data_IF_139994625149
#
_entry.id   IF_139994625149
#
_cell.length_a   1.000
_cell.length_b   1.000
_cell.length_c   1.000
_cell.angle_alpha   90.00
_cell.angle_beta   90.00
_cell.angle_gamma   90.00
#
_symmetry.space_group_name_H-M   'P 1'
#
loop_
_entity.id
_entity.type
_entity.pdbx_description
1 polymer ?
#
# COMPACT_ATOMS: atom_id res chain seq x y z
N UNK A 1 -9.50 -9.09 12.15
CA UNK A 1 -8.85 -9.15 10.50
C UNK A 1 -7.39 -9.05 11.07
N UNK A 2 -6.51 -9.70 9.39
CA UNK A 2 -5.17 -9.19 9.78
C UNK A 2 -5.37 -7.83 9.17
N UNK A 3 -3.94 -7.23 9.41
CA UNK A 3 -2.73 -5.99 8.93
C UNK A 3 -1.48 -6.02 8.20
N UNK A 4 -1.11 -5.52 7.46
CA UNK A 4 0.07 -5.20 6.75
C UNK A 4 0.64 -4.16 7.05
N UNK A 5 2.08 -3.53 7.15
CA UNK A 5 2.37 -2.15 7.67
C UNK A 5 2.77 -2.44 6.21
N UNK A 6 2.69 -1.32 5.69
CA UNK A 6 3.16 -1.11 3.69
C UNK A 6 3.98 0.58 3.76
N UNK A 7 4.79 0.60 3.37
CA UNK A 7 5.73 2.01 3.91
C UNK A 7 4.85 3.09 2.40
N UNK A 8 5.36 4.30 2.12
CA UNK A 8 5.12 5.01 1.04
C UNK A 8 5.38 5.14 -0.06
N UNK A 9 5.39 5.32 -0.88
CA UNK A 9 4.16 5.49 -1.21
C UNK A 9 3.27 4.49 -1.94
N UNK A 10 3.68 2.92 -1.86
CA UNK A 10 3.30 1.81 -1.96
C UNK A 10 1.86 1.61 -1.87
N UNK A 11 1.88 2.25 -0.35
CA UNK A 11 0.28 1.32 0.58
C UNK A 11 -0.51 2.64 -0.77
N UNK A 12 -0.40 3.62 -0.58
CA UNK A 12 -0.67 4.86 -1.87
C UNK A 12 -1.42 3.68 -3.30
N UNK A 13 -0.19 3.23 -3.82
CA UNK A 13 -0.34 2.74 -4.85
C UNK A 13 -1.36 1.09 -5.03
N UNK A 14 -1.09 0.62 -4.24
CA UNK A 14 -1.88 -0.60 -4.16
C UNK A 14 -3.47 -0.25 -3.79
N UNK A 15 -3.83 0.55 -3.30
CA UNK A 15 -5.43 1.28 -3.42
C UNK A 15 -5.54 1.68 -4.69
N UNK A 16 -4.36 1.52 -5.55
CA UNK A 16 -5.26 2.21 -6.52
C UNK A 16 -4.50 1.48 -7.91
N UNK A 17 -4.57 0.25 -7.58
CA UNK A 17 -4.68 -0.77 -8.57
C UNK A 17 -3.07 -1.83 -8.46
N UNK A 18 -1.88 -1.30 -7.89
CA UNK A 18 -0.99 -1.94 -7.78
C UNK A 18 -1.06 -3.41 -7.65
N UNK A 19 -0.91 -4.40 -8.68
CA UNK A 19 -1.54 -6.34 -8.27
C UNK A 19 -0.72 -6.54 -7.25
N UNK A 20 0.62 -5.92 -6.97
CA UNK A 20 1.15 -6.72 -6.14
C UNK A 20 2.39 -6.15 -5.09
N UNK A 21 2.81 -7.11 -3.80
CA UNK A 21 2.92 -6.50 -2.43
C UNK A 21 4.45 -6.93 -2.61
N UNK A 22 5.62 -6.73 -2.72
CA UNK A 22 6.96 -7.50 -2.76
C UNK A 22 7.35 -7.63 -1.93
N UNK A 23 7.99 -8.64 -1.34
CA UNK A 23 8.77 -9.24 0.58
C UNK A 23 9.47 -10.37 0.18
N UNK A 24 10.05 -10.25 0.90
CA UNK A 24 11.61 -11.00 0.86
C UNK A 24 11.48 -12.58 1.83
N UNK A 25 9.90 -12.83 1.98
CA UNK A 25 9.89 -13.81 2.85
C UNK A 25 8.16 -14.36 2.18
N UNK A 26 8.17 -15.74 2.51
CA UNK A 26 6.53 -16.39 1.71
C UNK A 26 5.97 -15.91 3.06
N UNK A 27 4.74 -16.26 2.39
CA UNK A 27 3.03 -15.99 3.16
C UNK A 27 2.13 -17.17 2.80
N UNK A 28 1.36 -17.62 3.65
CA UNK A 28 0.84 -18.95 3.38
C UNK A 28 -0.55 -17.87 3.71
N UNK A 29 -1.00 -16.72 4.43
CA UNK A 29 -2.11 -15.83 4.49
C UNK A 29 -2.93 -15.77 3.23
N UNK A 30 -4.34 -16.00 3.19
CA UNK A 30 -5.04 -15.79 2.18
C UNK A 30 -6.09 -14.84 2.71
N UNK A 31 -6.57 -13.73 1.84
CA UNK A 31 -8.04 -13.30 1.87
C UNK A 31 -7.39 -11.88 2.39
N UNK A 32 -9.14 -10.97 2.98
CA UNK A 32 -8.96 -9.78 2.86
C UNK A 32 -8.03 -9.52 4.16
N UNK A 33 -7.02 -8.23 4.34
CA UNK A 33 -6.55 -7.82 5.24
C UNK A 33 -6.74 -6.07 5.08
N UNK A 34 -6.55 -5.60 6.15
CA UNK A 34 -5.70 -4.13 6.86
C UNK A 34 -4.85 -3.86 5.69
N UNK A 35 -4.67 -2.52 5.11
CA UNK A 35 -3.60 -2.06 4.81
C UNK A 35 -2.73 -0.80 6.05
N UNK A 36 -1.70 -0.69 6.36
CA UNK A 36 -1.70 0.00 7.35
C UNK A 36 0.01 0.72 7.00
N UNK A 37 -0.58 1.93 7.06
CA UNK A 37 0.65 2.68 6.35
C UNK A 37 1.42 3.20 7.60
N UNK A 38 2.93 2.77 6.95
CA UNK A 38 3.88 3.01 7.89
C UNK A 38 4.50 4.92 7.79
N UNK A 39 4.89 5.02 8.96
CA UNK A 39 4.74 6.69 9.19
C UNK A 39 6.69 6.98 7.97
N UNK A 40 6.51 7.96 7.58
CA UNK A 40 7.74 8.59 6.73
C UNK A 40 7.16 10.46 7.63
N UNK A 41 8.58 11.14 7.30
CA UNK A 41 8.70 12.52 7.83
C UNK A 41 9.02 13.47 6.87
N UNK A 42 9.74 13.14 5.91
CA UNK A 42 9.60 13.83 4.69
C UNK A 42 9.66 13.53 3.04
N UNK A 43 9.22 14.49 2.34
CA UNK A 43 8.94 13.63 1.22
C UNK A 43 10.62 12.64 0.19
N UNK A 44 11.34 13.26 0.67
CA UNK A 44 12.67 13.41 0.37
C UNK A 44 12.94 11.19 0.40
N UNK A 45 12.16 10.52 1.67
CA UNK A 45 12.06 9.30 2.37
C UNK A 45 11.16 8.57 0.88
N UNK A 46 10.61 9.43 0.32
CA UNK A 46 9.66 8.76 -0.50
C UNK A 46 9.73 8.82 -2.03
N UNK A 47 10.90 9.93 -2.59
CA UNK A 47 10.66 10.72 -4.11
C UNK A 47 11.50 9.68 -4.99
N UNK A 48 11.68 8.38 -4.72
CA UNK A 48 12.78 7.52 -5.65
C UNK A 48 11.68 6.33 -5.77
N UNK A 49 10.61 5.72 -4.86
CA UNK A 49 9.87 5.16 -4.74
C UNK A 49 8.63 5.68 -5.37
N UNK A 50 8.12 7.02 -5.82
CA UNK A 50 7.18 8.01 -6.00
C UNK A 50 7.60 7.79 -7.74
N UNK A 51 8.75 7.65 -8.16
CA UNK A 51 9.30 7.97 -9.87
C UNK A 51 8.77 6.33 -10.19
N UNK A 52 9.26 5.39 -9.22
CA UNK A 52 8.96 4.02 -9.47
C UNK A 52 7.49 3.83 -9.81
N UNK A 53 6.50 4.02 -8.93
CA UNK A 53 5.43 3.90 -8.78
C UNK A 53 4.84 4.20 -9.49
N UNK A 54 5.07 5.52 -10.64
CA UNK A 54 4.73 6.38 -11.90
C UNK A 54 4.92 5.28 -12.92
N UNK A 55 6.85 5.08 -13.49
CA UNK A 55 6.64 4.59 -14.09
C UNK A 55 6.30 2.95 -14.11
N UNK A 56 6.28 2.41 -13.50
CA UNK A 56 5.47 1.03 -13.21
C UNK A 56 4.42 1.22 -13.48
N UNK A 57 3.78 1.65 -13.01
CA UNK A 57 2.41 1.98 -13.46
C UNK A 57 2.04 2.28 -15.31
N UNK A 58 3.04 3.05 -15.93
CA UNK A 58 2.49 3.43 -17.35
C UNK A 58 2.79 1.80 -18.34
N UNK A 59 4.28 0.96 -17.45
CA UNK A 59 4.23 -0.10 -18.37
C UNK A 59 3.17 -1.22 -18.21
N UNK A 60 2.51 -1.14 -16.54
CA UNK A 60 1.26 -1.71 -16.61
C UNK A 60 -0.01 -1.92 -17.01
N UNK A 61 -0.17 -0.52 -17.78
CA UNK A 61 -1.30 -0.13 -17.99
C UNK A 61 -2.58 0.18 -16.96
N UNK A 62 -1.69 0.69 -15.52
CA UNK A 62 -2.70 1.22 -14.86
C UNK A 62 -2.91 2.85 -14.72
N UNK A 63 -4.12 3.23 -14.94
CA UNK A 63 -4.31 4.74 -14.71
C UNK A 63 -4.32 5.09 -13.30
N UNK A 64 -3.46 5.93 -12.67
CA UNK A 64 -3.00 6.11 -11.02
C UNK A 64 -3.90 7.48 -11.27
N UNK A 65 -4.43 7.90 -10.26
CA UNK A 65 -5.24 9.52 -10.08
C UNK A 65 -4.11 10.50 -9.45
N UNK A 66 -3.06 10.58 -10.52
CA UNK A 66 -2.17 11.56 -10.18
C UNK A 66 -2.61 13.24 -10.26
N UNK A 67 -1.67 13.79 -9.30
CA UNK A 67 -2.27 15.32 -9.13
C UNK A 67 -1.21 15.71 -9.94
N UNK A 68 -2.47 17.00 -10.46
CA UNK A 68 -2.14 17.99 -11.54
C UNK A 68 -1.70 19.25 -10.84
N UNK A 69 -0.44 19.43 -11.05
CA UNK A 69 0.15 21.03 -10.48
C UNK A 69 0.71 20.81 -9.27
N UNK A 70 1.88 21.36 -8.74
CA UNK A 70 2.76 21.35 -8.14
C UNK A 70 1.99 21.67 -6.19
N UNK A 71 0.59 22.17 -6.23
CA UNK A 71 -0.30 22.28 -5.07
C UNK A 71 -0.85 21.08 -4.60
N UNK A 72 -1.28 20.41 -5.99
CA UNK A 72 -1.81 19.33 -5.52
C UNK A 72 -0.99 18.21 -4.92
N UNK A 73 0.00 18.13 -6.04
CA UNK A 73 1.01 17.02 -5.03
C UNK A 73 1.57 17.21 -4.21
N UNK A 74 1.85 18.46 -3.91
CA UNK A 74 2.20 18.94 -2.29
C UNK A 74 0.91 18.22 -1.29
N UNK A 75 -0.59 18.81 -1.43
CA UNK A 75 -1.41 18.06 -0.72
C UNK A 75 -1.47 16.31 -1.13
N UNK A 76 -1.09 15.93 -1.93
CA UNK A 76 -1.10 14.75 -1.50
C UNK A 76 -0.06 13.75 -0.94
N UNK A 77 1.36 14.11 -0.61
CA UNK A 77 2.40 14.45 -0.03
C UNK A 77 1.67 14.67 1.56
N UNK A 78 1.11 15.27 1.80
CA UNK A 78 0.64 15.96 3.06
C UNK A 78 -0.05 14.76 3.64
N UNK A 79 -0.96 14.76 2.24
CA UNK A 79 -2.48 13.27 2.98
C UNK A 79 -1.61 11.98 3.24
N UNK A 80 -0.50 11.61 2.93
CA UNK A 80 0.27 10.76 2.86
C UNK A 80 0.68 10.44 3.88
N UNK A 81 1.79 11.51 4.23
CA UNK A 81 2.25 11.73 5.82
C UNK A 81 1.43 11.58 6.94
N UNK A 82 0.57 12.32 6.69
CA UNK A 82 -0.82 12.76 8.02
C UNK A 82 -1.41 11.13 8.18
N UNK A 83 -1.65 10.05 6.78
CA UNK A 83 -1.86 8.67 7.41
C UNK A 83 -1.34 8.02 7.82
N UNK A 84 0.18 8.76 7.77
CA UNK A 84 1.51 7.37 8.38
C UNK A 84 0.64 7.04 10.01
N UNK A 85 0.95 5.59 9.94
CA UNK A 85 0.70 4.72 11.58
C UNK A 85 -0.71 4.36 11.60
N UNK A 86 -1.83 5.33 11.06
CA UNK A 86 -3.01 4.12 10.44
C UNK A 86 -3.20 3.34 9.57
N UNK A 87 -4.51 3.25 9.84
CA UNK A 87 -5.12 2.12 8.82
C UNK A 87 -5.64 2.89 7.98
N UNK A 88 -5.60 2.38 6.49
CA UNK A 88 -5.94 3.36 5.27
C UNK A 88 -7.14 2.57 4.05
N UNK A 89 -7.09 1.89 4.14
CA UNK A 89 -7.74 0.84 3.52
C UNK A 89 -7.79 -1.00 3.81
N UNK A 90 -8.22 -1.80 3.08
CA UNK A 90 -8.20 -3.27 2.46
C UNK A 90 -8.03 -4.06 1.11
N UNK A 91 -7.44 -4.74 0.75
CA UNK A 91 -7.04 -5.44 -0.13
C UNK A 91 -7.11 -7.17 0.27
N UNK A 92 -7.42 -7.57 -1.04
CA UNK A 92 -7.65 -9.14 -0.95
C UNK A 92 -6.08 -9.71 -1.27
N UNK A 93 -5.56 -10.45 -0.62
CA UNK A 93 -4.56 -11.74 -0.69
C UNK A 93 -4.73 -12.63 -1.47
N UNK A 94 -4.39 -13.34 -2.77
CA UNK A 94 -5.47 -14.29 -3.22
C UNK A 94 -4.25 -15.30 -3.83
N UNK A 95 -3.08 -14.96 -3.53
CA UNK A 95 -1.87 -15.61 -4.11
C UNK A 95 -0.30 -15.29 -3.72
N UNK A 96 0.50 -16.10 -3.39
CA UNK A 96 2.25 -15.82 -2.62
C UNK A 96 2.71 -16.39 -3.96
N UNK A 97 3.60 -15.53 -5.02
CA UNK A 97 4.43 -16.27 -6.03
C UNK A 97 6.02 -15.80 -6.09
N UNK A 98 7.04 -16.32 -7.06
CA UNK A 98 8.11 -16.34 -7.01
C UNK A 98 8.40 -15.84 -8.87
N UNK A 99 7.35 -15.12 -9.57
CA UNK A 99 7.36 -14.73 -10.63
C UNK A 99 5.86 -14.55 -11.22
N UNK A 100 6.08 -13.29 -11.73
CA UNK A 100 4.53 -12.43 -12.15
C UNK A 100 5.09 -11.56 -13.24
N UNK A 101 4.11 -11.14 -14.14
CA UNK A 101 4.26 -10.43 -15.51
C UNK A 101 4.36 -8.77 -15.05
N UNK A 102 3.50 -8.42 -13.96
CA UNK A 102 3.71 -7.03 -13.82
C UNK A 102 5.26 -6.19 -13.60
N UNK A 103 5.21 -5.27 -13.91
CA UNK A 103 6.11 -4.65 -13.88
C UNK A 103 6.77 -4.36 -12.45
N UNK A 104 5.66 -3.83 -11.12
CA UNK A 104 5.78 -4.28 -9.88
C UNK A 104 6.32 -5.14 -9.31
N UNK A 105 6.44 -6.13 -10.10
CA UNK A 105 7.18 -7.54 -9.38
C UNK A 105 8.73 -7.48 -8.91
N UNK A 106 9.00 -7.22 -8.13
CA UNK A 106 10.86 -6.68 -8.65
C UNK A 106 11.44 -7.28 -7.23
N UNK A 107 10.59 -8.20 -6.23
CA UNK A 107 11.28 -8.97 -5.19
C UNK A 107 11.25 -10.34 -5.31
N UNK A 108 11.86 -11.06 -3.76
CA UNK A 108 11.85 -12.42 -3.98
C UNK A 108 10.88 -12.90 -3.95
N UNK A 109 9.60 -12.88 -3.44
CA UNK A 109 7.93 -13.05 -3.39
C UNK A 109 7.22 -12.18 -3.57
N UNK A 110 5.86 -12.21 -4.82
CA UNK A 110 4.63 -11.34 -4.26
C UNK A 110 3.69 -11.65 -3.89
N UNK A 111 3.34 -11.06 -2.95
CA UNK A 111 1.91 -10.56 -2.99
C UNK A 111 0.58 -9.96 -4.06
N UNK A 112 -0.09 -11.44 -4.35
CA UNK A 112 -0.98 -10.83 -5.42
C UNK A 112 -2.04 -10.52 -4.75
N UNK A 113 -2.48 -9.37 -4.99
CA UNK A 113 -3.57 -8.15 -4.49
C UNK A 113 -4.49 -8.33 -5.43
N UNK A 114 -5.54 -7.65 -5.22
CA UNK A 114 -7.07 -7.09 -5.52
C UNK A 114 -8.04 -7.11 -4.96
N UNK A 115 -8.62 -6.12 -5.53
CA UNK A 115 -10.09 -5.62 -4.80
C UNK A 115 -10.19 -4.78 -3.38
N UNK A 116 -9.01 -3.73 -3.82
CA UNK A 116 -8.45 -2.93 -2.85
C UNK A 116 -9.89 -1.75 -2.52
N UNK A 117 -9.80 -1.34 -1.39
CA UNK A 117 -11.06 -0.54 -0.68
C UNK A 117 -10.41 -0.08 -0.12
N UNK A 118 -10.72 1.67 0.02
CA UNK A 118 -10.47 3.03 0.66
C UNK A 118 -11.16 3.21 1.41
N UNK A 119 -10.52 3.37 3.18
CA UNK A 119 -11.13 3.84 4.28
C UNK A 119 -11.37 5.44 3.62
N UNK A 120 -12.57 5.91 3.85
CA UNK A 120 -13.16 7.53 4.19
C UNK A 120 -12.30 8.47 5.03
N UNK A 121 -11.61 7.67 5.88
CA UNK A 121 -11.08 8.23 7.09
C UNK A 121 -9.85 7.20 7.25
N UNK A 122 -8.17 7.44 7.37
CA UNK A 122 -7.56 6.67 7.89
C UNK A 122 -7.98 6.60 9.68
N UNK A 123 -7.57 5.78 10.32
CA UNK A 123 -7.73 5.29 11.46
C UNK A 123 -6.53 4.70 12.00
N UNK A 124 -5.75 5.83 12.99
CA UNK A 124 -4.80 5.46 13.56
C UNK A 124 -4.84 4.24 14.76
N UNK A 125 -3.82 3.28 14.45
CA UNK A 125 -3.39 1.69 14.96
C UNK A 125 -2.14 1.69 15.37
N UNK A 126 -1.72 1.32 16.28
CA UNK A 126 -0.05 0.73 16.25
C UNK A 126 -0.06 -0.69 15.26
N UNK A 127 1.21 0.06 14.25
CA UNK A 127 1.86 -1.06 13.80
C UNK A 127 2.88 -2.26 14.01
N UNK A 128 2.74 -3.37 13.25
CA UNK A 128 3.80 -4.09 13.89
C UNK A 128 4.72 -5.01 12.46
N UNK A 129 5.28 -6.01 12.91
CA UNK A 129 6.19 -6.89 11.71
C UNK A 129 5.45 -7.78 11.34
N UNK A 130 5.50 -7.91 10.20
CA UNK A 130 4.80 -8.92 9.15
C UNK A 130 3.10 -8.78 9.18
N UNK A 131 2.41 -9.78 9.26
CA UNK A 131 0.61 -9.37 9.02
C UNK A 131 0.55 -9.41 10.72
N UNK A 132 -0.26 -8.69 11.43
CA UNK A 132 -0.52 -8.56 12.61
C UNK A 132 -2.51 -8.66 12.96
N UNK A 133 -2.50 -8.91 14.36
CA UNK A 133 -3.94 -9.20 14.43
C UNK A 133 -4.38 -7.58 15.23
N UNK A 134 -5.81 -6.91 14.15
CA UNK A 134 -6.56 -5.84 14.30
C UNK A 134 -8.21 -6.31 15.26
N UNK A 135 -8.08 -5.92 16.02
CA UNK A 135 -9.22 -6.54 16.32
C UNK A 135 -10.84 -5.92 15.77
N UNK A 136 -11.63 -6.92 15.45
CA UNK A 136 -12.82 -6.84 14.67
C UNK A 136 -13.69 -5.18 14.87
N UNK A 137 -13.78 -4.76 15.80
CA UNK A 137 -14.57 -3.57 16.61
C UNK A 137 -13.43 -2.59 16.24
N UNK A 138 -12.19 -2.50 15.66
CA UNK A 138 -11.58 -1.00 15.61
C UNK A 138 -11.99 0.34 14.83
N UNK A 139 -13.14 -0.33 14.07
CA UNK A 139 -13.73 0.86 13.47
C UNK A 139 -14.62 1.52 14.42
N UNK A 140 -14.62 1.23 15.88
CA UNK A 140 -15.79 1.97 16.64
C UNK A 140 -14.92 2.34 17.52
N UNK A 141 -13.72 2.12 18.08
CA UNK A 141 -13.06 3.09 19.14
C UNK A 141 -12.51 4.61 19.00
#
# INVERSE_FOLDING_TARGET
MKALSVRAPWWWAILHGKPVENRDWYSGFRGRFWIHASKFWNIGEISDDWDDVKYMAVEDNIALPLPVGNQAATDLCTAMREAGGCIVGSAEMYDCVTAHPSHYFVGKYGFLLRDPIILPKPIPFKGALGFFDVPDNFLNL
#
